data_IF_663086699653
#
_entry.id   IF_663086699653
#
_cell.length_a   1.000
_cell.length_b   1.000
_cell.length_c   1.000
_cell.angle_alpha   90.00
_cell.angle_beta   90.00
_cell.angle_gamma   90.00
#
_symmetry.space_group_name_H-M   'P 1'
#
loop_
_entity.id
_entity.type
_entity.pdbx_description
1 polymer ?
#
# COMPACT_ATOMS: atom_id res chain seq x y z
N UNK A 1 33.32 19.06 -10.70
CA UNK A 1 33.84 17.09 -10.94
C UNK A 1 32.92 16.88 -10.10
N UNK A 2 31.96 15.96 -10.75
CA UNK A 2 30.89 15.05 -10.09
C UNK A 2 31.00 14.64 -8.27
N UNK A 3 30.27 14.89 -7.37
CA UNK A 3 29.13 14.44 -6.43
C UNK A 3 28.93 13.05 -6.60
N UNK A 4 29.85 12.01 -6.07
CA UNK A 4 29.06 10.43 -6.10
C UNK A 4 27.54 10.68 -5.54
N UNK A 5 26.64 10.17 -6.30
CA UNK A 5 25.72 9.29 -5.73
C UNK A 5 25.87 7.99 -5.10
N UNK A 6 25.62 8.05 -4.23
CA UNK A 6 25.51 6.93 -3.26
C UNK A 6 24.19 6.59 -3.68
N UNK A 7 24.36 5.21 -4.50
CA UNK A 7 23.08 4.10 -5.00
C UNK A 7 22.65 3.72 -3.17
N UNK A 8 21.36 4.22 -2.85
CA UNK A 8 21.32 3.50 -1.44
C UNK A 8 20.66 2.24 -1.63
N UNK A 9 20.37 2.15 0.13
CA UNK A 9 20.49 0.55 0.02
C UNK A 9 19.32 -0.34 -0.69
N UNK A 10 18.19 0.64 -1.23
CA UNK A 10 16.63 -0.25 -1.78
C UNK A 10 17.03 -0.54 -2.67
N UNK A 11 15.98 -1.84 -3.45
CA UNK A 11 16.38 -2.63 -4.40
C UNK A 11 16.08 -1.92 -5.39
N UNK A 12 16.51 -2.05 -6.67
CA UNK A 12 16.05 -1.58 -8.10
C UNK A 12 14.79 -2.22 -8.40
N UNK A 13 13.77 -1.59 -9.71
CA UNK A 13 13.04 -2.08 -10.28
C UNK A 13 12.65 -3.63 -10.65
N UNK A 14 14.01 -3.76 -11.21
CA UNK A 14 14.30 -5.25 -11.43
C UNK A 14 14.02 -6.14 -10.74
N UNK A 15 14.91 -6.00 -9.66
CA UNK A 15 14.81 -6.80 -8.65
C UNK A 15 13.34 -7.20 -7.99
N UNK A 16 12.80 -6.19 -7.67
CA UNK A 16 10.89 -5.62 -6.97
C UNK A 16 10.26 -6.55 -7.96
N UNK A 17 10.41 -6.68 -9.20
CA UNK A 17 9.46 -7.24 -10.25
C UNK A 17 10.09 -8.84 -10.19
N UNK A 18 11.03 -9.32 -10.38
CA UNK A 18 11.71 -10.93 -9.92
C UNK A 18 11.01 -11.20 -8.85
N UNK A 19 10.98 -10.48 -7.20
CA UNK A 19 10.57 -11.00 -6.26
C UNK A 19 8.92 -11.06 -6.57
N UNK A 20 8.79 -10.46 -7.21
CA UNK A 20 6.77 -10.70 -7.50
C UNK A 20 6.74 -11.60 -8.79
N UNK A 21 7.37 -11.78 -9.44
CA UNK A 21 6.75 -13.09 -10.24
C UNK A 21 7.71 -14.48 -9.72
N UNK A 22 8.40 -14.24 -8.77
CA UNK A 22 8.96 -15.37 -8.76
C UNK A 22 8.00 -16.06 -7.02
N UNK A 23 7.27 -15.33 -6.48
CA UNK A 23 6.46 -15.54 -5.38
C UNK A 23 4.83 -16.04 -5.83
N UNK A 24 4.67 -17.19 -5.35
CA UNK A 24 3.31 -17.79 -5.63
C UNK A 24 2.40 -17.37 -4.69
N UNK A 25 1.17 -15.98 -5.43
CA UNK A 25 0.27 -15.13 -5.03
C UNK A 25 -0.58 -16.20 -4.79
N UNK A 26 -0.79 -16.31 -2.90
CA UNK A 26 -1.70 -17.04 -2.26
C UNK A 26 -2.91 -15.70 -2.32
N UNK A 27 -4.60 -16.50 -3.08
CA UNK A 27 -5.47 -15.70 -3.14
C UNK A 27 -6.59 -16.59 -2.08
N UNK A 28 -7.34 -15.05 -1.99
CA UNK A 28 -8.67 -15.83 -1.14
C UNK A 28 -9.85 -15.72 -1.72
N UNK A 29 -10.58 -16.63 -1.30
CA UNK A 29 -11.82 -16.70 -1.98
C UNK A 29 -12.82 -17.22 -0.61
N UNK A 30 -13.30 -16.44 0.28
CA UNK A 30 -13.54 -16.96 1.86
C UNK A 30 -15.18 -16.64 0.99
N UNK A 31 -16.75 -16.95 1.08
CA UNK A 31 -17.97 -16.35 1.11
C UNK A 31 -17.91 -15.69 2.19
N UNK A 32 -18.97 -14.48 1.65
CA UNK A 32 -19.07 -13.64 2.06
C UNK A 32 -18.67 -12.39 2.91
N UNK A 33 -17.37 -12.41 2.25
CA UNK A 33 -16.47 -10.96 2.70
C UNK A 33 -16.55 -10.32 0.88
N UNK A 34 -16.20 -9.32 0.97
CA UNK A 34 -16.36 -7.96 -0.41
C UNK A 34 -14.84 -8.15 -1.04
N UNK A 35 -14.97 -8.34 -2.05
CA UNK A 35 -13.11 -8.09 -2.62
C UNK A 35 -13.29 -6.43 -3.32
N UNK A 36 -11.80 -6.03 -2.57
CA UNK A 36 -11.38 -5.01 -2.93
C UNK A 36 -9.94 -4.92 -3.77
N UNK A 37 -9.22 -4.04 -4.51
CA UNK A 37 -8.20 -3.97 -4.73
C UNK A 37 -7.12 -2.64 -3.82
N UNK A 38 -5.93 -2.38 -3.66
CA UNK A 38 -5.65 -1.42 -3.86
C UNK A 38 -4.09 -0.56 -4.22
N UNK A 39 -3.74 0.09 -4.74
CA UNK A 39 -2.73 0.19 -5.25
C UNK A 39 -1.29 0.78 -4.28
N UNK A 40 -0.48 0.13 -4.20
CA UNK A 40 0.66 0.27 -3.50
C UNK A 40 1.71 1.12 -4.21
N UNK A 41 1.94 2.62 -4.30
CA UNK A 41 2.59 2.90 -5.44
C UNK A 41 3.73 3.32 -5.33
N UNK A 42 5.14 2.87 -5.01
CA UNK A 42 6.11 3.25 -4.66
C UNK A 42 7.48 4.05 -6.15
N UNK A 43 7.28 5.13 -5.49
CA UNK A 43 7.87 6.79 -6.51
C UNK A 43 9.64 6.55 -5.70
N UNK A 44 10.22 6.50 -6.74
CA UNK A 44 11.69 6.92 -6.15
C UNK A 44 12.03 8.04 -6.20
N UNK A 45 12.76 8.02 -4.86
CA UNK A 45 13.79 8.91 -3.86
C UNK A 45 15.03 8.49 -4.18
N UNK A 46 15.73 9.26 -3.61
CA UNK A 46 17.49 9.00 -4.18
C UNK A 46 17.95 8.06 -2.80
N UNK A 47 18.11 6.93 -3.72
CA UNK A 47 18.82 5.86 -3.56
C UNK A 47 17.07 5.11 -2.30
N UNK A 48 16.12 5.17 -2.14
CA UNK A 48 15.16 5.03 -1.45
C UNK A 48 13.52 4.72 -2.41
N UNK A 49 12.60 4.28 -1.62
CA UNK A 49 11.34 4.45 -2.24
C UNK A 49 10.46 5.02 -1.49
N UNK A 50 9.74 6.40 -2.00
CA UNK A 50 8.24 6.59 -1.18
C UNK A 50 6.82 5.71 -1.51
N UNK A 51 6.34 5.43 -0.42
CA UNK A 51 5.18 5.11 -0.38
C UNK A 51 3.89 5.81 -0.33
N UNK A 52 2.97 6.31 -1.29
CA UNK A 52 2.02 7.08 -1.60
C UNK A 52 0.96 6.82 -0.72
N UNK A 53 0.22 7.39 0.25
CA UNK A 53 -0.54 6.99 1.38
C UNK A 53 -1.87 8.20 1.05
N UNK A 54 -2.96 8.32 1.36
CA UNK A 54 -4.32 8.60 1.55
C UNK A 54 -4.64 8.46 3.09
N UNK A 55 -4.98 9.97 3.70
CA UNK A 55 -6.13 10.12 4.69
C UNK A 55 -7.53 10.07 4.35
N UNK A 56 -8.24 9.43 4.50
CA UNK A 56 -9.71 8.74 4.34
C UNK A 56 -10.40 10.24 4.97
N UNK A 57 -11.51 10.72 4.10
CA UNK A 57 -12.13 11.62 5.13
C UNK A 57 -12.85 11.22 6.25
N UNK A 58 -13.34 12.26 7.03
CA UNK A 58 -14.27 11.60 8.24
C UNK A 58 -16.05 11.23 8.10
N UNK A 59 -16.23 11.55 6.53
CA UNK A 59 -17.40 11.72 6.23
C UNK A 59 -18.25 10.37 5.86
N UNK A 60 -17.09 9.32 5.55
CA UNK A 60 -17.37 7.94 4.61
C UNK A 60 -18.32 7.54 5.72
N UNK A 61 -18.71 6.26 5.41
CA UNK A 61 -19.26 4.78 5.94
C UNK A 61 -18.09 4.27 6.85
N UNK A 62 -17.30 3.85 6.63
CA UNK A 62 -16.58 2.74 6.66
C UNK A 62 -14.94 3.69 6.98
N UNK A 63 -14.27 3.50 7.73
CA UNK A 63 -12.75 3.47 7.66
C UNK A 63 -12.37 5.12 7.93
N UNK A 64 -13.25 5.97 8.61
CA UNK A 64 -12.98 7.34 8.77
C UNK A 64 -11.57 7.17 9.47
N UNK A 65 -11.02 8.91 8.79
CA UNK A 65 -10.01 9.29 9.12
C UNK A 65 -9.06 7.79 9.18
N UNK A 66 -8.99 7.37 8.98
CA UNK A 66 -7.66 6.14 8.69
C UNK A 66 -6.63 6.40 7.29
N UNK A 67 -5.76 5.98 8.06
CA UNK A 67 -4.54 6.03 6.59
C UNK A 67 -4.78 4.29 5.53
N UNK A 68 -4.60 4.55 4.56
CA UNK A 68 -4.80 3.91 3.53
C UNK A 68 -3.93 3.93 2.28
N UNK A 69 -4.01 3.09 1.32
CA UNK A 69 -3.71 2.83 0.28
C UNK A 69 -4.56 3.21 -0.95
N UNK A 70 -4.82 4.22 -1.90
CA UNK A 70 -5.39 4.30 -2.54
C UNK A 70 -5.89 3.41 -3.38
N UNK A 71 -7.55 3.20 -3.24
CA UNK A 71 -8.23 1.65 -3.28
C UNK A 71 -9.49 1.44 -2.91
N UNK A 72 -10.08 0.49 -3.56
CA UNK A 72 -11.68 0.06 -2.99
C UNK A 72 -12.16 -0.90 -3.78
N UNK A 73 -13.80 -1.52 -3.63
CA UNK A 73 -14.33 -2.79 -3.94
C UNK A 73 -14.12 -2.75 -5.70
N UNK A 74 -13.61 -3.84 -6.04
CA UNK A 74 -14.43 -4.21 -6.91
C UNK A 74 -15.90 -4.28 -7.71
N UNK A 75 -15.55 -3.31 -8.72
CA UNK A 75 -16.66 -3.80 -9.42
C UNK A 75 -17.09 -4.24 -10.59
N UNK A 76 -17.70 -4.93 -10.96
CA UNK A 76 -18.52 -5.73 -12.61
C UNK A 76 -17.58 -6.69 -12.28
N UNK A 77 -16.80 -7.37 -13.56
CA UNK A 77 -15.49 -8.14 -14.16
C UNK A 77 -14.49 -7.58 -13.60
N UNK A 78 -14.28 -6.61 -12.73
CA UNK A 78 -12.52 -6.15 -12.73
C UNK A 78 -11.46 -7.25 -11.76
N UNK A 79 -10.43 -7.24 -12.49
CA UNK A 79 -9.21 -8.10 -11.69
C UNK A 79 -8.61 -6.99 -10.76
N UNK A 80 -7.67 -7.27 -9.88
CA UNK A 80 -7.30 -6.54 -8.82
C UNK A 80 -6.70 -5.33 -9.62
N UNK A 81 -5.45 -5.07 -10.13
CA UNK A 81 -5.15 -4.07 -11.00
C UNK A 81 -6.32 -2.98 -11.82
N UNK A 82 -7.01 -3.49 -12.48
CA UNK A 82 -7.53 -2.71 -13.23
C UNK A 82 -8.68 -1.58 -11.78
N UNK A 83 -9.13 -2.94 -10.74
CA UNK A 83 -9.67 -1.92 -9.63
C UNK A 83 -8.48 -0.97 -8.64
N UNK A 84 -7.84 -1.32 -8.68
CA UNK A 84 -6.81 -0.59 -8.23
C UNK A 84 -6.31 0.58 -8.30
N UNK A 85 -6.42 0.44 -10.20
CA UNK A 85 -6.11 1.95 -11.02
C UNK A 85 -7.18 2.77 -11.00
N UNK A 86 -8.40 2.33 -11.30
CA UNK A 86 -9.52 2.47 -11.19
C UNK A 86 -10.05 4.13 -10.16
N UNK A 87 -9.47 2.93 -8.83
CA UNK A 87 -10.06 3.40 -7.53
C UNK A 87 -8.67 4.63 -7.38
N UNK A 88 -7.58 4.72 -7.23
CA UNK A 88 -6.57 5.54 -7.91
C UNK A 88 -6.98 6.71 -8.71
N UNK A 89 -7.21 6.55 -9.73
CA UNK A 89 -7.71 7.81 -10.37
C UNK A 89 -8.92 8.73 -10.13
N UNK A 90 -10.07 7.89 -9.41
CA UNK A 90 -10.92 8.42 -9.01
C UNK A 90 -10.63 9.05 -7.29
N UNK A 91 -9.72 8.58 -6.34
CA UNK A 91 -8.87 9.01 -5.08
C UNK A 91 -8.05 10.45 -5.12
N UNK A 92 -7.12 9.82 -6.26
CA UNK A 92 -6.07 10.69 -6.22
C UNK A 92 -5.92 11.36 -7.38
N UNK A 93 -6.31 11.05 -8.85
CA UNK A 93 -6.31 11.92 -9.99
C UNK A 93 -5.22 11.23 -10.36
N UNK A 94 -4.77 9.56 -10.31
CA UNK A 94 -3.49 9.01 -10.64
C UNK A 94 -3.95 8.62 -12.01
N UNK A 95 -3.56 9.24 -13.14
CA UNK A 95 -3.81 8.23 -14.59
C UNK A 95 -3.19 6.74 -14.76
N UNK A 96 -3.90 6.02 -14.69
CA UNK A 96 -3.49 4.52 -15.11
C UNK A 96 -2.05 4.74 -15.85
N UNK A 97 -1.27 5.59 -16.89
CA UNK A 97 -0.95 5.48 -17.74
C UNK A 97 0.55 5.64 -17.79
N UNK A 98 0.54 6.30 -15.67
CA UNK A 98 1.62 6.79 -14.84
C UNK A 98 1.91 5.56 -14.04
N UNK A 99 1.32 4.32 -14.00
CA UNK A 99 1.98 3.53 -13.07
C UNK A 99 2.14 2.47 -13.63
N UNK A 100 3.41 1.76 -13.62
CA UNK A 100 4.06 0.70 -14.19
C UNK A 100 3.41 -0.67 -13.25
N UNK A 101 2.91 -1.03 -13.73
CA UNK A 101 2.56 -2.07 -12.85
C UNK A 101 3.29 -3.62 -12.36
N UNK A 102 3.76 -3.73 -11.49
CA UNK A 102 4.90 -4.49 -11.32
C UNK A 102 4.14 -5.99 -10.97
N UNK A 103 3.12 -6.12 -10.13
CA UNK A 103 2.19 -7.73 -9.39
C UNK A 103 1.24 -7.73 -8.53
N UNK A 104 0.58 -8.46 -8.55
CA UNK A 104 -0.27 -8.35 -7.51
C UNK A 104 0.21 -9.13 -6.44
N UNK A 105 0.27 -9.07 -4.70
CA UNK A 105 0.89 -9.94 -3.69
C UNK A 105 -0.79 -10.84 -3.16
N UNK A 106 -0.09 -11.26 -2.14
CA UNK A 106 -1.01 -12.26 -1.44
C UNK A 106 -2.24 -11.02 -1.20
N UNK A 107 -3.59 -11.81 -1.19
CA UNK A 107 -4.80 -11.39 -0.46
C UNK A 107 -4.81 -11.47 0.85
N UNK A 108 -5.43 -10.12 1.66
CA UNK A 108 -5.40 -9.98 2.88
C UNK A 108 -7.18 -10.10 3.31
N UNK A 109 -7.61 -11.18 3.99
CA UNK A 109 -8.69 -11.14 4.71
C UNK A 109 -9.02 -10.29 6.00
N UNK A 110 -9.50 -9.28 5.93
CA UNK A 110 -10.02 -8.14 7.20
C UNK A 110 -10.98 -8.27 8.17
N UNK A 111 -11.13 -7.73 9.04
CA UNK A 111 -11.96 -7.86 10.32
C UNK A 111 -13.02 -7.74 10.18
N UNK A 112 -13.05 -6.22 8.83
CA UNK A 112 -14.53 -5.30 8.72
C UNK A 112 -14.93 -5.61 6.85
N UNK A 113 -14.87 -7.24 7.12
CA UNK A 113 -15.52 -8.14 5.77
C UNK A 113 -14.97 -8.00 4.38
N UNK A 114 -13.39 -7.47 4.36
CA UNK A 114 -12.76 -7.01 2.79
C UNK A 114 -11.63 -8.33 2.77
N UNK A 115 -11.68 -8.93 1.61
CA UNK A 115 -10.44 -9.21 0.74
C UNK A 115 -9.66 -8.22 0.10
N UNK A 116 -8.46 -7.83 0.82
CA UNK A 116 -7.87 -6.89 -0.30
C UNK A 116 -6.67 -7.52 -0.90
N UNK A 117 -6.66 -7.42 -2.54
CA UNK A 117 -5.49 -7.39 -3.69
C UNK A 117 -4.48 -6.22 -3.64
N UNK A 118 -3.89 -6.92 -2.55
CA UNK A 118 -2.55 -5.23 -2.98
C UNK A 118 -1.82 -5.10 -3.97
N UNK A 119 -2.01 -4.39 -5.16
CA UNK A 119 -1.44 -3.88 -6.05
C UNK A 119 -0.12 -2.91 -6.25
N UNK A 120 1.02 -4.07 -6.55
CA UNK A 120 2.11 -3.10 -5.85
C UNK A 120 2.79 -2.53 -7.84
N UNK A 121 2.96 -0.94 -7.50
CA UNK A 121 3.23 -0.60 -9.22
C UNK A 121 4.34 0.80 -8.68
N UNK A 122 5.10 1.15 -9.89
CA UNK A 122 5.98 2.60 -10.03
C UNK A 122 5.40 3.18 -10.06
N UNK A 123 5.51 4.81 -9.61
CA UNK A 123 5.01 5.89 -9.63
C UNK A 123 6.29 6.68 -10.39
N UNK A 124 6.37 7.59 -11.24
CA UNK A 124 7.40 8.29 -11.69
C UNK A 124 7.69 9.54 -10.65
N UNK A 125 6.39 9.88 -10.47
CA UNK A 125 6.27 11.71 -9.59
C UNK A 125 4.64 11.59 -8.76
N UNK A 126 4.88 12.02 -7.89
CA UNK A 126 3.58 12.58 -6.83
C UNK A 126 3.01 13.48 -7.63
N UNK A 127 4.26 14.44 -8.57
CA UNK A 127 2.96 15.60 -8.93
C UNK A 127 1.96 15.65 -10.00
N UNK A 128 1.32 16.65 -9.19
CA UNK A 128 0.07 17.04 -9.87
C UNK A 128 -1.29 15.95 -9.73
N UNK A 129 -1.05 15.30 -8.35
CA UNK A 129 -1.83 14.22 -8.11
C UNK A 129 -2.49 15.49 -7.35
N UNK A 130 -3.79 15.02 -7.28
CA UNK A 130 -5.65 15.45 -6.40
C UNK A 130 -6.48 14.71 -5.74
N UNK A 131 -6.30 15.25 -4.24
CA UNK A 131 -7.44 14.40 -3.52
C UNK A 131 -8.54 14.80 -4.25
N UNK A 132 -9.53 13.76 -4.07
CA UNK A 132 -11.23 13.68 -4.66
C UNK A 132 -11.61 14.04 -3.04
N UNK A 133 -12.05 15.56 -2.57
CA UNK A 133 -12.46 16.06 -1.50
C UNK A 133 -13.55 15.11 -0.64
N UNK A 134 -14.56 14.58 -1.29
CA UNK A 134 -15.30 13.65 -1.24
C UNK A 134 -15.05 12.10 -0.29
N UNK A 135 -13.14 12.11 -0.40
CA UNK A 135 -12.87 10.49 -0.36
C UNK A 135 -11.82 10.87 0.62
N UNK A 136 -10.81 11.50 -0.01
CA UNK A 136 -9.79 11.80 0.33
C UNK A 136 -9.04 13.13 1.23
N UNK A 137 -8.97 13.16 2.14
CA UNK A 137 -8.27 14.22 3.04
C UNK A 137 -7.02 15.17 2.94
N UNK A 138 -6.06 13.98 2.45
CA UNK A 138 -4.86 13.94 2.50
C UNK A 138 -4.34 13.25 1.48
N UNK A 139 -3.19 13.54 0.67
CA UNK A 139 -2.50 12.70 0.40
C UNK A 139 -0.87 12.96 0.26
N UNK A 140 -0.33 11.80 1.66
CA UNK A 140 0.97 11.83 1.58
C UNK A 140 2.08 10.92 1.15
N UNK A 141 2.89 10.72 1.28
CA UNK A 141 3.85 9.73 1.10
C UNK A 141 5.11 9.77 2.42
N UNK A 142 5.36 8.68 2.95
CA UNK A 142 6.09 7.90 3.80
C UNK A 142 7.55 7.01 3.22
N UNK A 143 8.73 7.33 3.15
CA UNK A 143 9.92 6.82 2.88
C UNK A 143 9.71 4.98 3.08
N UNK A 144 9.81 4.07 2.42
CA UNK A 144 9.65 2.97 2.63
C UNK A 144 10.71 2.50 3.98
N UNK A 145 11.95 3.31 3.69
CA UNK A 145 13.12 3.08 4.85
C UNK A 145 12.49 3.34 6.54
N UNK A 146 11.68 4.45 6.38
CA UNK A 146 10.59 4.41 7.84
C UNK A 146 10.08 3.06 7.94
N UNK A 147 9.49 2.34 7.17
CA UNK A 147 8.48 1.34 7.99
C UNK A 147 9.54 0.16 8.16
N UNK A 148 10.53 -0.08 7.13
CA UNK A 148 11.48 -1.35 7.55
C UNK A 148 12.88 -0.82 8.38
N UNK A 149 12.99 0.25 9.53
CA UNK A 149 13.58 0.46 10.86
C UNK A 149 12.39 0.04 11.71
N UNK A 150 12.67 -0.82 12.31
CA UNK A 150 11.83 -1.60 13.37
C UNK A 150 12.02 -0.37 14.46
N UNK A 151 12.83 0.19 14.89
CA UNK A 151 12.60 1.28 16.06
C UNK A 151 10.96 2.28 16.00
N UNK A 152 10.74 2.49 14.18
CA UNK A 152 9.83 3.24 13.87
C UNK A 152 8.07 2.40 14.10
N UNK A 153 8.49 1.06 14.17
CA UNK A 153 7.77 0.23 14.61
C UNK A 153 6.92 -0.24 16.07
N UNK A 154 5.63 0.33 16.48
CA UNK A 154 4.94 -0.33 17.87
C UNK A 154 4.48 -1.08 17.47
N UNK A 155 4.75 -2.21 18.02
CA UNK A 155 4.12 -3.99 18.05
C UNK A 155 3.12 -3.89 19.10
N UNK A 156 2.15 -3.74 18.88
CA UNK A 156 0.45 -4.92 20.20
C UNK A 156 0.47 -5.69 19.69
N UNK A 157 0.33 -7.07 20.32
CA UNK A 157 -0.49 -8.25 20.72
C UNK A 157 -2.04 -8.07 20.31
N UNK A 158 -2.81 -8.54 19.48
CA UNK A 158 -4.34 -8.45 19.78
C UNK A 158 -4.73 -10.08 19.69
N UNK A 159 -5.51 -10.26 20.38
CA UNK A 159 -6.32 -11.52 20.17
C UNK A 159 -7.73 -11.36 18.96
N UNK A 160 -7.12 -12.46 17.90
CA UNK A 160 -8.34 -12.15 16.50
C UNK A 160 -8.76 -13.62 16.10
N UNK A 161 -10.07 -13.89 16.09
CA UNK A 161 -10.51 -15.40 15.78
C UNK A 161 -10.04 -16.35 16.86
N UNK A 162 -9.57 -16.03 17.80
CA UNK A 162 -8.89 -17.13 18.92
C UNK A 162 -7.23 -17.37 18.94
N UNK A 163 -7.00 -16.59 18.22
CA UNK A 163 -5.28 -16.79 17.59
C UNK A 163 -4.75 -15.06 17.97
N UNK A 164 -3.42 -15.10 18.70
CA UNK A 164 -2.41 -13.79 19.11
C UNK A 164 -2.17 -13.29 17.68
N UNK A 165 -2.27 -12.25 17.62
CA UNK A 165 -1.68 -11.36 16.08
C UNK A 165 -1.31 -10.72 16.57
N UNK A 166 -0.13 -9.98 15.82
CA UNK A 166 0.72 -8.70 15.74
C UNK A 166 -0.07 -7.75 15.33
N UNK A 167 0.18 -7.13 15.48
CA UNK A 167 -0.56 -5.44 14.78
C UNK A 167 0.93 -4.64 14.94
N UNK A 168 1.41 -3.74 14.02
CA UNK A 168 2.17 -2.95 13.73
C UNK A 168 1.56 -1.55 13.38
N UNK A 169 1.98 -0.23 14.54
CA UNK A 169 1.72 0.49 14.77
C UNK A 169 2.97 1.66 14.19
N UNK A 170 2.62 3.06 12.67
CA UNK A 170 3.67 3.69 12.68
C UNK A 170 3.36 5.04 12.94
N UNK A 171 3.51 6.03 13.40
CA UNK A 171 3.54 7.31 13.70
C UNK A 171 4.46 8.65 12.99
N UNK A 172 3.44 8.92 11.60
CA UNK A 172 4.88 9.82 10.85
C UNK A 172 3.64 11.09 10.68
N UNK A 173 4.49 11.99 10.77
CA UNK A 173 4.03 13.65 10.63
C UNK A 173 2.42 13.71 10.89
N UNK A 174 2.01 13.18 12.33
CA UNK A 174 1.02 13.14 12.96
C UNK A 174 0.03 11.85 12.56
N UNK A 175 0.14 11.43 11.58
CA UNK A 175 -0.72 10.56 11.24
C UNK A 175 -0.28 8.70 11.84
N UNK A 176 -1.34 8.15 12.19
CA UNK A 176 -0.77 6.59 12.69
C UNK A 176 -1.41 5.88 11.55
N UNK A 177 0.02 5.01 10.99
CA UNK A 177 -0.37 3.90 10.00
C UNK A 177 -0.71 2.68 11.00
N UNK A 178 -1.79 1.94 10.44
CA UNK A 178 -1.75 0.32 11.24
C UNK A 178 -2.57 -0.45 10.51
N UNK A 179 -3.08 -1.78 11.02
CA UNK A 179 -4.08 -2.39 11.00
C UNK A 179 -4.19 -2.84 9.39
N UNK A 180 -4.51 -3.07 8.30
CA UNK A 180 -4.55 -3.38 6.92
C UNK A 180 -3.11 -3.20 6.21
N UNK A 181 -3.04 -1.53 5.83
CA UNK A 181 -2.35 -1.03 5.69
C UNK A 181 -0.89 -1.48 6.37
N UNK A 182 -1.00 -1.30 7.64
CA UNK A 182 0.68 -1.76 7.93
C UNK A 182 0.81 -3.16 7.99
N UNK A 183 -0.05 -3.86 7.46
CA UNK A 183 0.07 -5.60 7.33
C UNK A 183 0.65 -5.62 5.51
N UNK A 184 0.11 -5.12 4.93
CA UNK A 184 0.20 -4.65 3.46
C UNK A 184 1.78 -4.36 3.19
N UNK A 185 2.29 -3.51 3.61
CA UNK A 185 3.80 -3.00 3.93
C UNK A 185 4.80 -3.58 4.43
N UNK A 186 4.09 -4.41 5.83
CA UNK A 186 5.12 -5.31 6.41
C UNK A 186 5.32 -6.30 5.63
N UNK A 187 4.58 -7.23 4.93
CA UNK A 187 4.28 -8.08 3.82
C UNK A 187 5.17 -8.09 2.50
N UNK A 188 5.24 -6.83 2.14
CA UNK A 188 5.84 -6.27 0.90
C UNK A 188 7.28 -5.97 1.07
N UNK A 189 7.57 -5.50 2.53
CA UNK A 189 8.78 -5.08 2.65
C UNK A 189 9.63 -7.05 3.01
N UNK A 190 8.68 -8.06 3.69
CA UNK A 190 9.45 -9.09 3.50
C UNK A 190 9.48 -9.92 2.20
N UNK A 191 8.74 -9.71 1.12
CA UNK A 191 8.54 -10.18 -0.13
C UNK A 191 9.77 -9.41 -0.76
N UNK A 192 10.60 -8.34 -0.34
CA UNK A 192 11.63 -7.74 -0.53
C UNK A 192 13.07 -7.91 -0.30
N UNK A 193 12.90 -8.61 0.75
CA UNK A 193 14.33 -8.79 1.51
C UNK A 193 14.63 -7.48 2.46
N UNK A 194 13.88 -7.01 2.92
CA UNK A 194 13.94 -5.31 3.98
C UNK A 194 14.00 -5.64 5.55
N UNK A 195 13.04 -6.89 5.90
CA UNK A 195 13.23 -7.41 6.84
C UNK A 195 12.94 -8.81 7.41
#
# INVERSE_FOLDING_TARGET
>A
MTTGGSAGPYPDVKFLRTCLEEHERKTESQQGYRRAAVLIPLIPRDGDWDLLLTRRTSELPHHRGQIAFPGGSVDGGENCEMTALREAQEEVGLESARVNILGCHDDIRTPTGFIISPVIGILDSAEGLKANPSEVARIFHVPLSFFADDANAIVQRIEYEGRAREVHFYDFDGETIWGATALMIRNMLRLFELI
#
